data_IF_049957721315
#
_entry.id   IF_049957721315
#
_cell.length_a   1.000
_cell.length_b   1.000
_cell.length_c   1.000
_cell.angle_alpha   90.00
_cell.angle_beta   90.00
_cell.angle_gamma   90.00
#
_symmetry.space_group_name_H-M   'P 1'
#
loop_
_entity.id
_entity.type
_entity.pdbx_description
1 polymer ?
#
# COMPACT_ATOMS: atom_id res chain seq x y z
N UNK A 1 -10.97 20.31 14.57
CA UNK A 1 -10.12 19.62 13.48
C UNK A 1 -9.90 18.50 13.27
N UNK A 2 -9.74 17.99 12.19
CA UNK A 2 -9.13 16.64 11.87
C UNK A 2 -7.67 16.61 11.82
N UNK A 3 -7.45 15.65 12.58
CA UNK A 3 -5.86 15.86 13.51
C UNK A 3 -5.23 14.82 12.01
N UNK A 4 -5.60 14.67 11.06
CA UNK A 4 -5.50 13.91 9.20
C UNK A 4 -5.67 12.22 9.56
N UNK A 5 -5.44 11.53 8.32
CA UNK A 5 -5.91 10.46 8.10
C UNK A 5 -4.41 10.22 7.13
N UNK A 6 -3.98 9.21 7.10
CA UNK A 6 -2.91 8.75 6.00
C UNK A 6 -1.72 7.25 6.73
N UNK A 7 -1.14 7.84 6.19
CA UNK A 7 0.08 6.44 6.03
C UNK A 7 1.28 6.62 5.28
N UNK A 8 2.02 6.21 5.52
CA UNK A 8 3.78 5.86 5.06
C UNK A 8 3.97 4.20 4.17
N UNK A 9 4.50 3.87 2.94
CA UNK A 9 4.78 2.64 2.97
C UNK A 9 6.08 3.16 2.15
N UNK A 10 7.26 1.97 2.39
CA UNK A 10 8.41 2.06 2.22
C UNK A 10 8.92 0.44 2.16
N UNK A 11 9.83 0.32 0.81
CA UNK A 11 10.49 -0.99 0.09
C UNK A 11 11.03 -2.45 1.44
N UNK A 12 10.29 -3.05 1.62
CA UNK A 12 11.42 -3.95 2.70
C UNK A 12 12.37 -5.05 1.43
N UNK A 13 11.91 -5.24 0.48
CA UNK A 13 13.03 -6.17 -0.56
C UNK A 13 12.32 -5.79 -1.58
N UNK A 14 13.35 -5.79 -2.48
CA UNK A 14 13.38 -5.63 -3.96
C UNK A 14 14.15 -6.62 -3.92
N UNK A 15 13.53 -7.57 -5.30
CA UNK A 15 14.70 -8.75 -6.25
C UNK A 15 13.97 -8.48 -7.52
N UNK A 16 14.85 -9.67 -8.68
CA UNK A 16 14.54 -9.91 -9.90
C UNK A 16 13.15 -10.57 -10.14
N UNK A 17 12.17 -11.05 -9.01
CA UNK A 17 11.34 -11.36 -9.38
C UNK A 17 9.93 -10.50 -8.29
N UNK A 18 10.29 -10.15 -7.20
CA UNK A 18 9.64 -9.19 -6.17
C UNK A 18 9.83 -8.07 -5.54
N UNK A 19 8.72 -7.36 -5.20
CA UNK A 19 8.85 -6.52 -4.41
C UNK A 19 7.69 -6.03 -3.31
N UNK A 20 8.69 -5.54 -1.90
CA UNK A 20 7.42 -5.97 -1.39
C UNK A 20 7.84 -4.45 -0.21
N UNK A 21 6.71 -3.69 0.10
CA UNK A 21 6.45 -2.54 0.43
C UNK A 21 5.49 -2.93 2.13
N UNK A 22 6.79 -2.87 3.00
CA UNK A 22 5.90 -2.83 4.26
C UNK A 22 5.11 -1.27 4.86
N UNK A 23 3.98 -0.81 5.23
CA UNK A 23 2.94 0.05 5.21
C UNK A 23 2.69 0.58 6.70
N UNK A 24 2.26 1.73 6.61
CA UNK A 24 2.14 2.45 8.08
C UNK A 24 1.25 2.77 7.48
N UNK A 25 -0.33 3.01 8.67
CA UNK A 25 -1.26 3.65 8.26
C UNK A 25 -1.42 4.63 9.86
N UNK A 26 -2.24 5.67 10.02
CA UNK A 26 -2.74 6.11 11.26
C UNK A 26 -4.30 6.77 10.88
N UNK A 27 -5.03 7.14 11.95
CA UNK A 27 -5.64 8.34 12.18
C UNK A 27 -6.05 8.50 13.36
N UNK A 28 -5.57 9.98 13.13
CA UNK A 28 -5.23 10.73 14.34
C UNK A 28 -7.02 11.26 14.99
N UNK A 29 -7.88 10.74 14.60
CA UNK A 29 -9.39 11.44 14.77
C UNK A 29 -9.51 10.27 15.68
N UNK A 30 -9.18 8.96 15.70
CA UNK A 30 -9.47 7.97 16.63
C UNK A 30 -8.43 7.54 17.31
N UNK A 31 -8.87 7.37 18.77
CA UNK A 31 -7.75 6.93 19.86
C UNK A 31 -7.30 5.24 19.54
N UNK A 32 -6.62 4.87 19.68
CA UNK A 32 -5.55 3.66 19.34
C UNK A 32 -5.33 3.19 17.81
N UNK A 33 -5.48 4.41 16.71
CA UNK A 33 -5.16 4.26 15.79
C UNK A 33 -4.06 5.41 15.03
N UNK A 34 -3.50 6.14 16.24
CA UNK A 34 -2.96 7.57 16.01
C UNK A 34 -1.40 6.75 15.04
N UNK A 35 -1.30 5.59 15.99
CA UNK A 35 0.73 4.62 15.15
C UNK A 35 1.59 5.70 15.43
N UNK A 36 1.76 6.33 16.55
CA UNK A 36 2.72 6.75 17.52
C UNK A 36 4.01 5.64 16.91
N UNK A 37 3.83 5.20 17.06
CA UNK A 37 5.25 4.07 17.11
C UNK A 37 5.38 3.39 15.62
N UNK A 38 4.73 4.10 14.90
CA UNK A 38 5.39 3.71 13.60
C UNK A 38 5.30 1.98 13.20
N UNK A 39 4.08 1.20 13.97
CA UNK A 39 4.52 -0.02 14.25
C UNK A 39 3.42 -0.45 12.55
N UNK A 40 4.26 -1.38 12.07
CA UNK A 40 3.91 -1.82 9.96
C UNK A 40 2.49 -2.58 10.38
N UNK A 41 1.33 -1.98 9.97
CA UNK A 41 0.33 -2.44 9.83
C UNK A 41 0.00 -3.90 8.64
N UNK A 42 0.87 -4.00 8.06
CA UNK A 42 0.96 -5.16 7.21
C UNK A 42 1.93 -4.90 6.18
N UNK A 43 1.90 -6.42 5.23
CA UNK A 43 2.75 -6.07 3.98
C UNK A 43 1.95 -6.25 2.21
N UNK A 44 2.50 -4.96 1.40
CA UNK A 44 2.28 -5.25 0.48
C UNK A 44 3.82 -5.89 -0.84
N UNK A 45 3.06 -7.34 -1.69
CA UNK A 45 3.71 -7.99 -2.34
C UNK A 45 3.52 -7.94 -3.19
N UNK A 46 4.56 -7.53 -4.36
CA UNK A 46 4.10 -7.17 -6.06
C UNK A 46 5.39 -8.10 -6.66
N UNK A 47 4.56 -9.18 -7.53
CA UNK A 47 4.94 -9.53 -8.29
C UNK A 47 5.93 -8.77 -9.70
N UNK A 48 7.15 -8.43 -9.96
CA UNK A 48 7.41 -7.29 -11.02
C UNK A 48 7.29 -7.92 -12.12
N UNK A 49 6.47 -8.95 -12.67
CA UNK A 49 5.59 -8.56 -13.91
C UNK A 49 4.37 -7.85 -14.09
N UNK A 50 4.32 -7.63 -12.77
CA UNK A 50 2.68 -6.59 -13.17
C UNK A 50 3.16 -4.99 -13.29
N UNK A 51 4.55 -4.82 -13.23
CA UNK A 51 5.42 -3.35 -13.91
C UNK A 51 5.51 -3.44 -15.39
N UNK A 52 5.30 -4.49 -16.07
CA UNK A 52 5.85 -4.54 -17.48
C UNK A 52 4.91 -4.28 -18.64
N UNK A 53 3.94 -4.40 -18.05
CA UNK A 53 2.52 -4.07 -18.80
C UNK A 53 1.68 -3.10 -17.24
N UNK A 54 1.79 -1.58 -17.47
CA UNK A 54 1.84 -1.45 -16.07
C UNK A 54 0.39 -0.64 -16.20
N UNK A 55 -1.16 -0.80 -15.76
CA UNK A 55 -2.63 -0.82 -15.70
C UNK A 55 -2.85 0.15 -14.97
N UNK A 56 -2.29 0.89 -14.49
CA UNK A 56 -3.12 1.96 -12.91
C UNK A 56 -4.10 2.51 -12.93
N UNK A 57 -5.30 1.95 -13.98
CA UNK A 57 -6.77 1.99 -14.09
C UNK A 57 -7.20 0.57 -13.32
N UNK A 58 -6.68 -0.05 -14.14
CA UNK A 58 -7.23 -1.75 -13.84
C UNK A 58 -6.12 -2.66 -12.79
N UNK A 59 -5.31 -2.12 -12.05
CA UNK A 59 -4.67 -2.64 -11.05
C UNK A 59 -5.52 -3.73 -10.09
N UNK A 60 -6.91 -3.96 -9.98
CA UNK A 60 -7.41 -5.05 -9.14
C UNK A 60 -7.38 -6.05 -9.45
N UNK A 61 -7.16 -6.43 -10.86
CA UNK A 61 -6.97 -7.49 -11.66
C UNK A 61 -5.99 -8.29 -11.53
N UNK A 62 -4.86 -7.29 -11.16
CA UNK A 62 -3.23 -7.98 -10.35
C UNK A 62 -3.43 -8.52 -8.91
N UNK A 63 -4.54 -8.17 -8.30
CA UNK A 63 -5.15 -8.75 -6.70
C UNK A 63 -5.32 -10.05 -7.28
N UNK A 64 -6.73 -10.15 -7.81
CA UNK A 64 -7.26 -11.26 -8.57
C UNK A 64 -6.52 -12.39 -8.86
N UNK A 65 -5.33 -12.08 -9.49
CA UNK A 65 -4.51 -12.86 -10.57
C UNK A 65 -3.07 -13.17 -9.39
N UNK A 66 -3.18 -12.74 -8.31
CA UNK A 66 -2.02 -12.85 -7.62
C UNK A 66 -0.82 -12.61 -7.60
N UNK A 67 -1.19 -11.82 -8.50
CA UNK A 67 0.64 -10.66 -8.61
C UNK A 67 0.92 -9.82 -7.66
N UNK A 68 -0.53 -9.35 -6.94
CA UNK A 68 -0.11 -8.46 -5.80
C UNK A 68 -0.97 -9.04 -4.81
N UNK A 69 -0.14 -9.17 -3.83
CA UNK A 69 -1.22 -9.63 -2.32
C UNK A 69 -0.89 -9.28 -1.15
N UNK A 70 -2.23 -8.36 -0.52
CA UNK A 70 -1.81 -8.13 0.72
C UNK A 70 -2.03 -8.62 2.38
N UNK A 71 -1.08 -8.37 2.39
CA UNK A 71 -0.62 -9.02 3.63
C UNK A 71 -1.35 -7.84 5.01
N UNK A 72 -2.66 -7.90 5.34
CA UNK A 72 -2.77 -7.08 6.31
C UNK A 72 -2.34 -7.31 8.03
N UNK A 73 -2.18 -6.86 8.94
CA UNK A 73 -2.02 -6.46 10.62
C UNK A 73 -3.33 -6.89 10.34
N UNK A 74 -3.18 -7.71 11.86
CA UNK A 74 -4.70 -8.20 12.82
C UNK A 74 -5.01 -6.69 13.06
N UNK A 75 -5.19 -5.41 12.91
CA UNK A 75 -5.67 -3.94 13.62
C UNK A 75 -6.26 -3.04 12.24
N UNK A 76 -6.32 -3.51 11.30
CA UNK A 76 -7.13 -2.78 9.99
C UNK A 76 -8.23 -2.79 10.27
N UNK A 77 -7.90 -1.06 10.56
CA UNK A 77 -9.55 -0.11 10.96
C UNK A 77 -10.57 0.37 10.21
N UNK A 78 -9.99 0.06 8.91
CA UNK A 78 -10.75 -0.28 7.49
C UNK A 78 -10.95 -0.68 6.39
N UNK A 79 -11.34 -1.66 6.18
CA UNK A 79 -11.29 -2.50 5.37
C UNK A 79 -12.22 -2.97 3.79
N UNK A 80 -12.02 -3.53 2.64
CA UNK A 80 -12.44 -3.35 1.80
C UNK A 80 -14.05 -4.59 1.91
N UNK A 81 -14.87 -4.62 1.08
CA UNK A 81 -15.49 -5.48 0.89
C UNK A 81 -15.04 -7.18 0.57
N UNK A 82 -13.83 -7.01 0.26
CA UNK A 82 -13.36 -8.07 -0.14
C UNK A 82 -12.04 -8.67 0.75
N UNK A 83 -11.74 -7.41 2.10
CA UNK A 83 -11.39 -7.85 3.48
C UNK A 83 -10.07 -7.38 3.15
N UNK A 84 -9.59 -6.62 2.44
CA UNK A 84 -8.10 -5.77 2.16
C UNK A 84 -8.34 -4.44 2.81
N UNK A 85 -6.81 -3.94 3.86
CA UNK A 85 -6.87 -2.84 4.18
C UNK A 85 -6.80 -1.93 2.83
N UNK A 86 -7.98 -0.77 3.49
CA UNK A 86 -8.24 0.31 2.45
C UNK A 86 -6.84 1.48 2.16
N UNK A 87 -5.80 1.25 3.04
CA UNK A 87 -5.14 2.06 3.31
C UNK A 87 -3.71 1.41 2.41
N UNK A 88 -3.55 -0.32 2.03
CA UNK A 88 -2.79 -0.60 1.25
C UNK A 88 -2.99 -0.82 -0.62
N UNK A 89 -4.47 -0.73 -0.43
CA UNK A 89 -5.51 -0.10 -1.69
C UNK A 89 -4.98 0.97 -2.24
N UNK A 90 -5.19 1.98 -1.33
CA UNK A 90 -4.52 3.19 -1.86
C UNK A 90 -2.86 3.35 -2.03
N UNK A 91 -2.55 2.43 -1.54
CA UNK A 91 -0.74 2.52 -1.53
C UNK A 91 -0.24 1.84 -3.32
N UNK A 92 -1.18 0.82 -3.28
CA UNK A 92 -0.86 0.38 -4.68
C UNK A 92 -1.63 1.10 -5.54
N UNK A 93 -2.49 1.75 -5.67
CA UNK A 93 -2.80 3.10 -6.33
C UNK A 93 -1.88 3.96 -6.74
N UNK A 94 -1.53 4.80 -5.83
CA UNK A 94 -0.45 5.67 -6.01
C UNK A 94 0.62 4.94 -6.60
N UNK A 95 1.45 4.18 -5.99
CA UNK A 95 2.91 3.34 -6.23
C UNK A 95 2.43 3.17 -8.32
N UNK A 96 1.29 2.92 -9.07
CA UNK A 96 1.17 2.52 -10.27
C UNK A 96 1.05 3.92 -10.89
N UNK A 97 0.36 4.95 -10.12
CA UNK A 97 0.65 6.22 -10.69
C UNK A 97 1.87 7.18 -10.68
N UNK A 98 2.54 6.59 -9.66
CA UNK A 98 3.67 7.51 -9.53
C UNK A 98 4.52 6.32 -10.93
N UNK A 99 4.85 5.23 -11.08
CA UNK A 99 5.45 4.23 -11.36
C UNK A 99 5.26 4.58 -13.33
N UNK A 100 4.09 5.13 -13.40
CA UNK A 100 3.32 5.75 -15.18
C UNK A 100 4.00 7.14 -15.44
N UNK A 101 4.17 8.13 -14.52
CA UNK A 101 5.20 8.81 -14.77
C UNK A 101 6.83 9.14 -14.67
N UNK A 102 6.57 8.60 -13.42
CA UNK A 102 8.68 8.56 -13.29
C UNK A 102 9.27 7.39 -13.48
N UNK A 103 8.47 6.54 -14.42
CA UNK A 103 9.24 5.28 -14.59
C UNK A 103 9.98 4.34 -14.04
N UNK A 104 10.18 4.72 -12.15
CA UNK A 104 10.78 4.26 -11.34
C UNK A 104 10.12 3.84 -10.61
N UNK A 105 10.16 3.00 -9.42
CA UNK A 105 10.03 2.38 -8.18
C UNK A 105 9.99 3.25 -6.89
N UNK A 106 9.18 4.25 -6.58
CA UNK A 106 9.11 4.79 -5.56
C UNK A 106 9.83 4.13 -4.17
N UNK A 107 10.80 4.67 -3.56
CA UNK A 107 11.67 4.23 -2.28
C UNK A 107 10.07 4.49 -1.03
N UNK A 108 9.97 5.23 -1.14
CA UNK A 108 8.39 5.27 -0.07
C UNK A 108 7.93 6.46 -0.73
N UNK A 109 6.25 5.60 -0.05
CA UNK A 109 5.16 6.52 -0.71
C UNK A 109 4.63 7.06 0.79
N UNK A 110 3.84 8.19 0.68
CA UNK A 110 3.29 8.60 1.45
C UNK A 110 1.76 9.32 1.35
N UNK A 111 0.60 9.13 2.10
CA UNK A 111 -0.72 9.52 1.91
C UNK A 111 -1.33 10.32 2.99
N UNK A 112 -2.02 11.11 3.06
CA UNK A 112 -2.23 11.95 4.15
C UNK A 112 -3.79 12.41 3.27
N UNK A 113 -5.03 13.16 3.77
CA UNK A 113 -5.80 13.43 4.21
C UNK A 113 -5.94 14.30 5.05
#
# INVERSE_FOLDING_TARGET
MELGVGGEAEILLIDDDNLIYKYYSYNNNMTGYENKSKVADGLIKFKRSCFKHPDYINYPKYIKKGLIKIENSYNCWNVSDDGYDMMAIRFIGRLFQEYHFERSIPKKLAIHY
#
